data_IF_727570928280
#
_entry.id   IF_727570928280
#
_cell.length_a   1.000
_cell.length_b   1.000
_cell.length_c   1.000
_cell.angle_alpha   90.00
_cell.angle_beta   90.00
_cell.angle_gamma   90.00
#
_symmetry.space_group_name_H-M   'P 1'
#
loop_
_entity.id
_entity.type
_entity.pdbx_description
1 polymer ?
#
# COMPACT_ATOMS: atom_id res chain seq x y z
N UNK A 1 -2.72 -11.83 -2.20
CA UNK A 1 -2.79 -10.20 -2.15
C UNK A 1 -1.19 -9.51 -2.46
N UNK A 2 0.02 -10.49 -2.77
CA UNK A 2 1.20 -10.50 -3.12
C UNK A 2 1.38 -9.72 -4.44
N UNK A 3 0.70 -10.32 -5.27
CA UNK A 3 0.78 -10.11 -6.91
C UNK A 3 0.29 -8.68 -6.90
N UNK A 4 -0.39 -8.42 -6.31
CA UNK A 4 -1.52 -6.85 -6.67
C UNK A 4 -0.80 -5.47 -6.13
N UNK A 5 0.07 -5.68 -4.88
CA UNK A 5 1.03 -5.11 -4.75
C UNK A 5 2.32 -4.72 -5.52
N UNK A 6 3.10 -5.93 -5.95
CA UNK A 6 4.06 -5.89 -6.85
C UNK A 6 3.92 -5.01 -7.96
N UNK A 7 2.66 -5.08 -8.61
CA UNK A 7 2.27 -4.60 -9.64
C UNK A 7 1.47 -3.28 -9.20
N UNK A 8 1.08 -2.47 -8.13
CA UNK A 8 0.68 -1.46 -7.33
C UNK A 8 2.29 -0.56 -7.71
N UNK A 9 3.42 -0.84 -7.16
CA UNK A 9 4.97 -0.86 -6.62
C UNK A 9 5.08 -0.33 -8.19
N UNK A 10 4.82 -1.25 -9.21
CA UNK A 10 5.53 -1.05 -10.21
C UNK A 10 4.82 -0.02 -11.21
N UNK A 11 3.77 0.11 -10.87
CA UNK A 11 2.48 1.44 -11.68
C UNK A 11 3.37 2.44 -11.00
N UNK A 12 3.21 2.25 -9.45
CA UNK A 12 3.75 3.73 -8.86
C UNK A 12 4.75 4.23 -9.27
N UNK A 13 5.91 3.05 -9.50
CA UNK A 13 7.44 3.70 -10.06
C UNK A 13 7.27 4.16 -11.36
N UNK A 14 6.68 4.02 -12.33
CA UNK A 14 6.69 4.34 -13.65
C UNK A 14 5.37 5.25 -13.83
N UNK A 15 4.36 5.83 -13.42
CA UNK A 15 3.82 7.40 -12.96
C UNK A 15 4.76 8.23 -12.20
N UNK A 16 5.39 7.66 -11.07
CA UNK A 16 6.10 8.68 -10.19
C UNK A 16 7.55 9.41 -11.70
N UNK A 17 8.05 8.08 -12.48
CA UNK A 17 9.09 8.70 -13.16
C UNK A 17 8.55 9.59 -14.39
N UNK A 18 7.30 9.07 -15.23
CA UNK A 18 6.74 9.63 -16.29
C UNK A 18 6.51 11.16 -16.03
N UNK A 19 5.50 11.48 -14.53
CA UNK A 19 5.58 13.04 -13.75
C UNK A 19 6.65 13.47 -14.17
N UNK A 20 8.04 12.91 -12.98
CA UNK A 20 9.00 13.94 -13.11
C UNK A 20 9.39 14.44 -14.48
N UNK A 21 9.09 13.31 -15.66
CA UNK A 21 9.43 13.67 -16.99
C UNK A 21 9.12 15.04 -17.61
N UNK A 22 7.68 14.38 -17.59
CA UNK A 22 6.59 16.10 -18.19
C UNK A 22 6.85 16.82 -17.62
N UNK A 23 7.02 17.04 -15.87
CA UNK A 23 7.28 18.32 -15.45
C UNK A 23 8.88 18.90 -15.62
N UNK A 24 9.54 18.31 -15.94
CA UNK A 24 11.00 18.51 -16.64
C UNK A 24 10.67 19.01 -17.63
N UNK A 25 9.64 18.60 -18.99
CA UNK A 25 9.92 18.85 -20.15
C UNK A 25 8.98 20.26 -20.30
N UNK A 26 8.02 20.63 -19.55
CA UNK A 26 7.28 21.52 -19.21
C UNK A 26 7.75 22.36 -18.84
N UNK A 27 8.63 22.76 -18.05
CA UNK A 27 9.59 23.64 -16.80
C UNK A 27 10.64 24.03 -17.92
N UNK A 28 11.33 22.99 -18.43
CA UNK A 28 12.66 23.67 -19.56
C UNK A 28 12.13 24.03 -20.54
N UNK A 29 10.61 23.58 -20.80
CA UNK A 29 10.73 24.21 -22.22
C UNK A 29 10.24 25.93 -22.32
N UNK A 30 9.34 26.08 -20.98
CA UNK A 30 9.51 27.62 -20.52
C UNK A 30 10.83 28.18 -20.79
N UNK A 31 11.93 27.68 -20.34
CA UNK A 31 13.49 28.24 -20.56
C UNK A 31 14.36 28.18 -21.64
N UNK A 32 13.15 28.35 -22.84
CA UNK A 32 13.81 28.25 -23.75
C UNK A 32 15.15 27.11 -24.43
N UNK A 33 15.54 25.93 -23.45
CA UNK A 33 16.34 25.22 -23.63
C UNK A 33 16.50 24.50 -25.05
N UNK A 34 17.31 24.15 -25.21
CA UNK A 34 18.09 23.46 -26.83
C UNK A 34 16.88 22.11 -26.17
N UNK A 35 15.91 21.63 -27.30
CA UNK A 35 15.12 20.50 -27.07
C UNK A 35 15.69 19.06 -26.96
N UNK A 36 17.32 19.27 -27.73
CA UNK A 36 17.85 18.00 -27.08
C UNK A 36 18.22 17.93 -25.96
N UNK A 37 18.98 18.55 -25.45
CA UNK A 37 19.63 18.61 -24.23
C UNK A 37 18.38 18.39 -22.93
N UNK A 38 17.09 19.54 -23.37
CA UNK A 38 16.15 19.01 -22.43
C UNK A 38 15.48 17.81 -22.44
N UNK A 39 15.11 16.92 -23.74
CA UNK A 39 15.06 15.37 -24.01
C UNK A 39 15.98 14.72 -23.18
N UNK A 40 17.43 14.82 -22.92
CA UNK A 40 18.81 13.82 -22.05
C UNK A 40 18.46 14.36 -21.07
N UNK A 41 18.55 15.60 -20.26
CA UNK A 41 18.17 15.81 -18.71
C UNK A 41 17.13 15.51 -18.50
N UNK A 42 16.10 15.46 -19.25
CA UNK A 42 14.81 14.36 -18.96
C UNK A 42 14.79 13.51 -18.65
N UNK A 43 15.36 12.57 -19.58
CA UNK A 43 15.56 11.02 -19.54
C UNK A 43 16.52 10.86 -18.34
N UNK A 44 17.55 11.61 -18.07
CA UNK A 44 18.34 11.12 -16.81
C UNK A 44 17.68 11.48 -15.36
N UNK A 45 16.50 12.56 -15.28
CA UNK A 45 15.45 12.86 -13.90
C UNK A 45 14.69 11.87 -14.27
N UNK A 46 13.83 11.00 -15.02
CA UNK A 46 13.27 10.00 -15.40
C UNK A 46 13.79 8.74 -14.40
N UNK A 47 15.18 8.66 -15.34
CA UNK A 47 15.59 7.27 -14.63
C UNK A 47 15.95 7.41 -12.44
N UNK A 48 16.36 8.66 -12.25
CA UNK A 48 16.33 8.74 -11.28
C UNK A 48 15.37 9.20 -10.26
N UNK A 49 13.67 9.29 -10.61
CA UNK A 49 12.71 9.25 -10.03
C UNK A 49 12.34 7.84 -9.78
N UNK A 50 12.74 7.28 -11.04
CA UNK A 50 12.43 5.50 -11.17
C UNK A 50 13.23 4.92 -10.12
N UNK A 51 14.30 5.01 -9.99
CA UNK A 51 14.99 4.68 -8.65
C UNK A 51 14.68 5.02 -7.24
N UNK A 52 14.58 5.95 -7.09
CA UNK A 52 13.44 6.99 -6.15
C UNK A 52 12.75 6.13 -5.85
N UNK A 53 11.49 5.99 -6.42
CA UNK A 53 10.20 5.61 -6.59
C UNK A 53 10.00 4.17 -5.62
N UNK A 54 10.99 3.51 -6.44
CA UNK A 54 11.72 2.13 -5.85
C UNK A 54 11.88 2.09 -4.11
N UNK A 55 12.36 2.79 -3.88
CA UNK A 55 13.11 2.83 -2.36
C UNK A 55 11.93 3.27 -1.59
N UNK A 56 11.10 4.19 -1.87
CA UNK A 56 9.84 4.38 -1.48
C UNK A 56 8.91 3.28 -1.79
N UNK A 57 8.32 2.57 -2.51
CA UNK A 57 7.61 1.41 -2.66
C UNK A 57 7.79 0.66 -1.43
N UNK A 58 9.53 0.44 -1.17
CA UNK A 58 9.87 -0.62 -0.66
C UNK A 58 9.58 -0.37 1.09
N UNK A 59 9.53 0.85 1.39
CA UNK A 59 9.43 1.70 2.75
C UNK A 59 8.15 1.40 3.06
N UNK A 60 6.94 1.74 1.92
CA UNK A 60 5.38 1.46 1.92
C UNK A 60 5.26 0.21 1.97
N UNK A 61 6.01 -0.73 1.78
CA UNK A 61 5.92 -2.38 2.06
C UNK A 61 5.98 -2.78 3.31
N UNK A 62 7.01 -2.07 3.85
CA UNK A 62 7.18 -2.03 5.50
C UNK A 62 6.10 -1.32 6.59
N UNK A 63 5.78 -0.62 5.92
CA UNK A 63 4.86 0.19 6.31
C UNK A 63 3.16 -0.37 6.92
N UNK A 64 3.10 -0.92 5.44
CA UNK A 64 1.69 -2.08 4.86
C UNK A 64 1.99 -3.26 5.84
N UNK A 65 2.71 -4.03 5.80
CA UNK A 65 3.50 -4.74 6.93
C UNK A 65 2.86 -4.91 8.13
N UNK A 66 3.46 -3.93 8.46
CA UNK A 66 3.27 -3.45 10.24
C UNK A 66 1.68 -3.33 10.51
N UNK A 67 0.88 -2.31 9.26
CA UNK A 67 -0.21 -2.16 9.80
C UNK A 67 -1.64 -3.50 9.56
N UNK A 68 -0.93 -4.27 8.94
CA UNK A 68 -1.54 -5.70 7.93
C UNK A 68 -1.39 -6.53 9.66
N UNK A 69 -0.15 -6.62 10.47
CA UNK A 69 -0.61 -7.44 11.64
C UNK A 69 -0.84 -6.87 12.70
N UNK A 70 -1.20 -5.39 13.03
CA UNK A 70 -1.68 -4.78 14.14
C UNK A 70 -3.55 -5.32 13.68
N UNK A 71 -4.03 -5.25 12.63
CA UNK A 71 -5.75 -5.58 12.24
C UNK A 71 -5.45 -7.04 12.29
N UNK A 72 -4.83 -7.89 11.93
CA UNK A 72 -5.23 -9.53 12.05
C UNK A 72 -4.74 -9.29 13.59
N UNK A 73 -4.30 -9.54 14.45
CA UNK A 73 -4.37 -9.50 15.65
C UNK A 73 -5.65 -8.86 16.35
N UNK A 74 -6.09 -7.94 16.28
CA UNK A 74 -7.37 -7.73 16.29
C UNK A 74 -8.74 -8.17 15.97
N UNK A 75 -8.75 -8.72 14.97
CA UNK A 75 -9.82 -9.61 14.34
C UNK A 75 -9.49 -11.10 14.74
N UNK A 76 -8.41 -11.65 15.17
CA UNK A 76 -8.25 -13.04 16.23
C UNK A 76 -9.11 -13.06 17.49
N UNK A 77 -8.75 -11.93 18.26
CA UNK A 77 -9.43 -11.63 19.73
C UNK A 77 -10.84 -11.07 19.49
N UNK A 78 -11.66 -10.44 18.31
CA UNK A 78 -13.25 -10.56 18.01
C UNK A 78 -13.55 -11.39 17.48
N UNK A 79 -13.05 -12.63 17.43
CA UNK A 79 -13.35 -13.24 16.77
C UNK A 79 -13.39 -14.54 18.20
N UNK A 80 -12.06 -14.63 18.91
CA UNK A 80 -12.43 -15.35 19.95
C UNK A 80 -13.01 -15.14 21.17
N UNK A 81 -13.45 -13.70 21.30
CA UNK A 81 -14.54 -13.39 22.13
C UNK A 81 -15.79 -13.91 21.63
N UNK A 82 -15.94 -13.63 20.48
CA UNK A 82 -17.27 -13.79 19.70
C UNK A 82 -17.59 -15.31 19.94
N UNK A 83 -16.61 -16.25 19.94
CA UNK A 83 -16.84 -17.49 20.02
C UNK A 83 -16.69 -17.65 21.62
N UNK A 84 -16.35 -17.42 22.64
CA UNK A 84 -16.16 -17.31 24.23
C UNK A 84 -17.93 -17.41 24.59
N UNK A 85 -18.44 -16.05 24.18
CA UNK A 85 -19.79 -15.57 24.34
C UNK A 85 -21.15 -16.32 23.76
N UNK A 86 -20.79 -17.26 22.71
CA UNK A 86 -21.27 -18.04 22.31
C UNK A 86 -21.68 -18.97 23.50
N UNK A 87 -20.32 -20.19 23.66
CA UNK A 87 -20.28 -21.14 24.54
C UNK A 87 -20.92 -21.06 25.91
N UNK A 88 -20.66 -19.79 26.37
CA UNK A 88 -21.06 -19.06 27.76
C UNK A 88 -22.54 -18.90 27.77
N UNK A 89 -22.89 -18.75 26.49
CA UNK A 89 -24.78 -18.59 25.97
C UNK A 89 -25.35 -19.83 25.97
N UNK A 90 -24.74 -20.68 25.28
CA UNK A 90 -24.98 -22.18 25.83
C UNK A 90 -24.91 -23.34 26.99
N UNK A 91 -24.03 -22.75 27.34
CA UNK A 91 -24.03 -23.22 28.81
C UNK A 91 -24.70 -22.82 29.62
N UNK A 92 -25.58 -21.73 29.89
CA UNK A 92 -26.46 -21.02 30.73
C UNK A 92 -28.03 -21.48 30.04
N UNK A 93 -28.40 -21.54 28.79
CA UNK A 93 -29.46 -22.47 28.60
C UNK A 93 -29.37 -23.57 28.13
N UNK A 94 -28.27 -24.28 28.87
CA UNK A 94 -28.59 -25.91 28.74
C UNK A 94 -28.73 -26.00 31.01
N UNK A 95 -28.71 -25.12 31.65
CA UNK A 95 -28.94 -25.32 33.11
C UNK A 95 -30.65 -25.04 33.05
N UNK A 96 -31.37 -24.39 32.45
CA UNK A 96 -32.86 -23.87 32.74
C UNK A 96 -33.71 -25.69 32.56
N UNK A 97 -34.28 -25.74 33.57
CA UNK A 97 -34.74 -27.01 34.21
C UNK A 97 -36.15 -26.79 33.12
N UNK A 98 -36.51 -28.09 32.72
CA UNK A 98 -37.60 -28.51 32.11
C UNK A 98 -38.96 -28.22 33.08
N UNK A 99 -39.58 -27.37 32.94
CA UNK A 99 -41.18 -27.29 34.04
C UNK A 99 -42.27 -27.55 33.02
N UNK A 100 -42.24 -28.60 34.23
CA UNK A 100 -43.62 -28.93 33.89
C UNK A 100 -44.09 -30.47 32.58
#
# INVERSE_FOLDING_TARGET
MKIRFENLIGAVRALTGTFAFLIWIVAGSLLFTEPLLLVLVGIIVFLWFHKMGGVFAKLLERTNYEITDIDRDKFEVDTEKKSMGRLLDVSQSAELPFGE
#
